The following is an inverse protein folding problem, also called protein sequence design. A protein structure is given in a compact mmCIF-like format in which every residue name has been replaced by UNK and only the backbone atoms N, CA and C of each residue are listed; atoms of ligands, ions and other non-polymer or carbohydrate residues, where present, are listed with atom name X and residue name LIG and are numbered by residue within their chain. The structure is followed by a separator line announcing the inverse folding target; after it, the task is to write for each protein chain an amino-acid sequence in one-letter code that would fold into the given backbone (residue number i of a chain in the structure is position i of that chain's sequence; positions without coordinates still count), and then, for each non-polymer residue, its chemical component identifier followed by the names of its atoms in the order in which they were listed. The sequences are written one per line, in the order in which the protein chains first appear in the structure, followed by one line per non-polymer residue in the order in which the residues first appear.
data_IF_389912649796
#
_entry.id   IF_389912649796
#
_cell.length_a   1.000
_cell.length_b   1.000
_cell.length_c   1.000
_cell.angle_alpha   90.00
_cell.angle_beta   90.00
_cell.angle_gamma   90.00
#
_symmetry.space_group_name_H-M   'P 1'
#
loop_
_entity.id
_entity.type
_entity.pdbx_description
1 polymer ?
#
# COMPACT_ATOMS: atom_id res chain seq x y z
N UNK A 1 12.58 2.73 -10.11
CA UNK A 1 12.62 4.26 -8.82
C UNK A 1 13.48 3.75 -7.88
N UNK A 2 14.19 5.20 -7.42
CA UNK A 2 15.45 4.65 -6.37
C UNK A 2 14.38 4.67 -4.73
N UNK A 3 15.34 3.51 -4.24
CA UNK A 3 14.29 3.48 -2.77
C UNK A 3 15.32 4.73 -2.10
N UNK A 4 14.13 5.04 -1.30
CA UNK A 4 14.91 6.36 -0.89
C UNK A 4 13.56 6.42 0.45
N UNK A 5 14.42 7.09 1.41
CA UNK A 5 13.13 7.71 2.47
C UNK A 5 12.15 8.63 2.11
N UNK A 6 12.54 9.41 1.44
CA UNK A 6 11.60 10.70 0.59
C UNK A 6 10.57 9.82 0.45
N UNK A 7 10.60 8.74 -0.78
CA UNK A 7 10.16 8.24 -1.34
C UNK A 7 9.08 7.40 -0.62
N UNK A 8 9.44 6.51 0.29
CA UNK A 8 8.74 6.36 1.11
C UNK A 8 7.60 7.41 1.89
N UNK A 9 8.10 8.11 2.38
CA UNK A 9 7.00 9.24 3.03
C UNK A 9 6.09 9.90 1.69
N UNK A 10 6.34 9.91 0.51
CA UNK A 10 5.10 10.73 -0.50
C UNK A 10 4.87 9.45 -0.55
N UNK A 11 4.69 8.17 -0.72
CA UNK A 11 3.68 6.86 -0.64
C UNK A 11 3.18 6.53 0.74
N UNK A 12 3.16 6.87 1.93
CA UNK A 12 2.42 6.65 3.20
C UNK A 12 1.75 7.83 2.96
N UNK A 13 2.17 8.87 2.51
CA UNK A 13 0.96 10.33 2.15
C UNK A 13 0.01 9.78 1.38
N UNK A 14 0.49 9.33 0.20
CA UNK A 14 -0.19 9.43 -0.67
C UNK A 14 -1.54 8.22 -0.26
N UNK A 15 -0.93 6.93 0.40
CA UNK A 15 -1.90 6.05 0.85
C UNK A 15 -3.04 6.75 1.95
N UNK A 16 -2.40 7.41 2.92
CA UNK A 16 -3.14 8.33 3.82
C UNK A 16 -4.46 8.96 3.13
N UNK A 17 -3.96 9.99 1.84
CA UNK A 17 -5.02 10.62 1.07
C UNK A 17 -5.66 9.69 0.49
N UNK A 18 -5.45 8.79 -0.22
CA UNK A 18 -6.60 7.82 -0.73
C UNK A 18 -7.48 7.30 0.18
N UNK A 19 -6.98 6.62 1.54
CA UNK A 19 -7.64 6.56 2.30
C UNK A 19 -8.78 7.51 3.11
N UNK A 20 -8.46 8.39 3.33
CA UNK A 20 -9.39 9.42 3.42
C UNK A 20 -10.30 9.72 2.89
N UNK A 21 -9.55 9.86 1.47
CA UNK A 21 -10.84 10.03 0.48
C UNK A 21 -12.10 9.17 0.02
N UNK A 22 -11.23 7.85 0.07
CA UNK A 22 -11.84 6.86 -0.39
C UNK A 22 -12.95 5.90 1.09
N UNK A 23 -12.46 6.23 2.19
CA UNK A 23 -13.89 6.25 3.39
C UNK A 23 -14.86 7.06 3.13
N UNK A 24 -14.79 8.23 2.38
CA UNK A 24 -15.81 9.23 2.30
C UNK A 24 -16.78 9.05 1.58
N UNK A 25 -16.39 7.94 0.29
CA UNK A 25 -17.27 7.79 -0.73
C UNK A 25 -18.47 6.11 -0.36
N UNK A 26 -19.28 6.37 0.51
CA UNK A 26 -20.36 5.62 0.03
C UNK A 26 -20.82 6.08 -1.54
N UNK A 27 -20.77 5.43 -2.50
CA UNK A 27 -20.98 5.23 -3.65
C UNK A 27 -22.45 5.27 -3.99
N UNK A 28 -23.58 6.53 -3.19
CA UNK A 28 -24.72 6.43 -4.17
C UNK A 28 -24.85 6.48 -5.95
N UNK A 29 -25.74 4.99 -5.85
CA UNK A 29 -26.22 4.92 -7.47
C UNK A 29 -27.53 4.61 -6.36
N UNK A 30 -28.41 5.75 -6.88
CA UNK A 30 -29.49 6.09 -6.92
C UNK A 30 -30.35 5.95 -5.61
N UNK A 31 -29.54 6.19 -4.87
CA UNK A 31 -30.02 6.33 -3.54
C UNK A 31 -29.55 4.83 -2.59
N UNK A 32 -29.30 4.26 -2.78
CA UNK A 32 -28.56 2.79 -2.29
C UNK A 32 -26.97 3.49 -1.69
N UNK A 33 -26.91 3.42 -0.63
CA UNK A 33 -25.28 3.26 -0.29
C UNK A 33 -24.55 1.68 -0.81
N UNK A 34 -24.06 1.63 -1.60
CA UNK A 34 -23.15 0.44 -2.02
C UNK A 34 -21.83 0.63 -1.23
N UNK A 35 -20.83 -0.47 -0.46
CA UNK A 35 -19.89 -0.73 0.09
C UNK A 35 -19.13 -0.16 -0.88
N UNK A 36 -18.12 0.71 -1.00
CA UNK A 36 -16.72 1.03 -1.82
C UNK A 36 -15.98 -0.50 -1.87
N UNK A 37 -16.66 -1.66 -2.43
CA UNK A 37 -15.90 -2.28 -3.11
C UNK A 37 -14.20 -2.27 -3.58
N UNK A 38 -14.35 -1.59 -4.73
CA UNK A 38 -13.45 -1.21 -5.78
C UNK A 38 -12.55 -0.38 -4.66
N UNK A 39 -12.78 0.34 -3.70
CA UNK A 39 -11.68 1.48 -3.01
C UNK A 39 -11.28 0.37 -2.27
N UNK A 40 -11.78 -0.20 -1.39
CA UNK A 40 -11.00 -0.99 -0.51
C UNK A 40 -10.16 -2.05 -0.93
N UNK A 41 -10.56 -2.98 -2.10
CA UNK A 41 -9.51 -3.46 -2.39
C UNK A 41 -8.01 -2.56 -3.28
N UNK A 42 -8.66 -1.93 -4.04
CA UNK A 42 -7.37 -1.19 -4.31
C UNK A 42 -6.64 -0.43 -3.44
N UNK A 43 -6.94 -0.33 -2.35
CA UNK A 43 -6.37 0.43 -1.32
C UNK A 43 -5.59 -0.63 -0.31
N UNK A 44 -5.95 -2.11 -0.40
CA UNK A 44 -5.11 -2.84 0.22
C UNK A 44 -4.12 -3.22 -0.71
N UNK A 45 -4.37 -2.89 -1.66
CA UNK A 45 -3.45 -3.77 -2.93
C UNK A 45 -1.94 -2.02 -2.54
N UNK A 46 -2.24 -0.93 -3.00
CA UNK A 46 -1.76 0.18 -2.11
C UNK A 46 -1.14 -0.26 -0.90
N UNK A 47 -1.77 -0.27 -0.20
CA UNK A 47 -1.39 -0.74 1.73
C UNK A 47 0.00 -1.52 1.75
N UNK A 48 0.19 -2.91 0.23
CA UNK A 48 0.84 -4.05 0.38
C UNK A 48 1.80 -3.16 -0.43
N UNK A 49 2.18 -2.26 -1.16
CA UNK A 49 3.05 -1.80 -1.87
C UNK A 49 3.75 -1.17 -0.73
N UNK A 50 2.77 -0.14 -0.15
CA UNK A 50 3.76 1.40 0.48
C UNK A 50 4.58 0.30 1.76
N UNK A 51 3.64 -1.06 2.35
CA UNK A 51 4.38 -1.77 3.16
C UNK A 51 5.50 -2.42 2.89
N UNK A 52 5.74 -3.41 1.38
CA UNK A 52 6.85 -3.67 0.82
C UNK A 52 7.88 -2.86 0.44
N UNK A 53 7.55 -1.87 0.18
CA UNK A 53 8.69 -0.88 0.20
C UNK A 53 9.35 -0.47 1.07
N UNK A 54 8.32 -0.11 2.25
CA UNK A 54 8.97 0.15 3.96
C UNK A 54 10.29 -0.88 4.57
N UNK A 55 9.39 -1.91 3.64
CA UNK A 55 10.21 -3.36 4.40
C UNK A 55 12.01 -3.69 3.95
N UNK A 56 11.63 -3.31 2.11
CA UNK A 56 12.72 -3.25 1.79
C UNK A 56 13.83 -2.04 2.33
N UNK A 57 12.94 -1.13 2.13
CA UNK A 57 13.89 0.12 2.56
C UNK A 57 14.78 -0.54 4.14
N UNK A 58 14.30 -0.70 4.92
CA UNK A 58 14.50 -1.46 6.63
C UNK A 58 15.94 -2.41 5.90
N UNK A 59 15.36 -3.56 5.21
CA UNK A 59 16.46 -4.42 4.71
C UNK A 59 18.09 -3.44 4.06
N UNK A 60 17.67 -2.54 3.45
CA UNK A 60 18.74 -2.13 3.09
C UNK A 60 19.18 -1.29 3.49
N UNK A 61 21.04 -2.31 4.04
CA UNK A 61 21.73 -1.15 4.73
C UNK A 61 22.75 -0.37 4.35
N UNK A 62 22.51 -0.03 3.14
CA UNK A 62 23.22 1.61 2.50
C UNK A 62 22.19 2.40 2.97
N UNK A 63 20.79 2.17 3.29
CA UNK A 63 20.06 3.47 3.55
C UNK A 63 19.75 3.32 5.19
N UNK A 64 20.10 4.91 5.68
CA UNK A 64 19.93 5.45 6.96
C UNK A 64 18.43 5.76 6.80
N UNK A 65 17.50 4.78 7.56
CA UNK A 65 16.36 5.04 8.14
C UNK A 65 15.90 5.71 9.60
N UNK A 66 15.63 7.25 9.42
CA UNK A 66 14.86 7.74 10.63
C UNK A 66 13.99 6.83 11.66
N UNK A 67 14.41 6.69 13.19
CA UNK A 67 13.20 5.83 13.83
C UNK A 67 11.67 6.13 13.46
N UNK A 68 11.32 7.32 13.20
CA UNK A 68 10.52 7.70 13.60
C UNK A 68 9.55 7.38 11.98
N UNK A 69 10.39 7.27 10.74
CA UNK A 69 10.11 6.82 9.42
C UNK A 69 10.18 5.05 9.99
N UNK A 70 10.75 4.22 10.79
CA UNK A 70 10.68 2.79 11.26
C UNK A 70 9.38 2.44 11.93
N UNK A 71 8.96 3.18 12.61
CA UNK A 71 7.48 2.97 13.49
C UNK A 71 6.60 2.67 12.56
N UNK A 72 6.58 3.97 11.57
CA UNK A 72 5.42 4.34 10.03
C UNK A 72 5.51 3.24 9.39
N UNK A 73 6.64 2.41 9.31
CA UNK A 73 6.59 1.10 8.30
C UNK A 73 5.77 0.14 9.48
N UNK A 74 6.46 -0.20 10.97
CA UNK A 74 5.83 -0.62 11.46
C UNK A 74 4.49 -0.74 11.20
N UNK A 75 3.90 0.10 11.40
CA UNK A 75 2.34 0.61 11.70
C UNK A 75 1.48 0.04 10.66
N UNK A 76 2.47 0.42 9.41
CA UNK A 76 1.49 -0.10 7.95
C UNK A 76 1.93 -1.70 7.89
N UNK A 77 2.95 -2.51 8.00
CA UNK A 77 2.57 -3.74 8.86
C UNK A 77 2.19 -4.41 9.47
N UNK A 78 1.25 -3.51 10.12
CA UNK A 78 -0.05 -4.02 11.66
C UNK A 78 -0.74 -3.77 10.68
N UNK A 79 -1.20 -2.99 10.04
CA UNK A 79 -2.64 -2.77 9.21
C UNK A 79 -2.52 -4.24 7.84
N UNK A 80 -1.44 -4.27 7.07
CA UNK A 80 -1.26 -4.97 6.35
C UNK A 80 -1.45 -6.19 6.73
N UNK A 81 -1.23 -6.80 7.57
CA UNK A 81 -1.20 -7.92 8.63
C UNK A 81 -2.92 -8.72 8.84
N UNK A 82 -3.72 -7.32 9.20
CA UNK A 82 -4.99 -7.78 9.28
C UNK A 82 -5.69 -7.70 8.11
N UNK A 83 -4.96 -7.27 7.00
CA UNK A 83 -6.13 -6.84 5.67
C UNK A 83 -5.54 -8.24 4.10
N UNK A 84 -4.41 -8.66 4.81
CA UNK A 84 -3.70 -9.02 3.83
C UNK A 84 -4.12 -10.32 2.89
N UNK A 85 -5.23 -10.99 3.86
CA UNK A 85 -6.06 -12.33 3.51
C UNK A 85 -7.52 -11.54 2.67
N UNK A 86 -7.38 -10.45 2.61
CA UNK A 86 -8.26 -9.44 1.97
C UNK A 86 -8.53 -9.63 0.38
N UNK A 87 -7.57 -10.61 0.35
CA UNK A 87 -7.47 -10.46 -1.32
C UNK A 87 -8.48 -10.04 -2.79
N UNK A 88 -7.56 -9.37 -3.66
CA UNK A 88 -8.83 -9.41 -4.86
C UNK A 88 -8.52 -10.80 -5.15
N UNK A 89 -9.59 -11.37 -5.62
CA UNK A 89 -9.27 -12.90 -6.43
C UNK A 89 -9.05 -13.31 -7.59
N UNK A 90 -8.69 -11.95 -8.75
CA UNK A 90 -7.87 -12.07 -9.82
C UNK A 90 -6.58 -11.66 -9.79
N UNK A 91 -5.56 -11.28 -9.21
CA UNK A 91 -4.54 -10.79 -8.92
C UNK A 91 -3.62 -11.61 -7.66
N UNK A 92 -2.43 -12.13 -8.55
CA UNK A 92 -1.37 -12.60 -7.22
C UNK A 92 -0.64 -11.62 -6.27
N UNK A 93 -0.64 -11.79 -5.08
CA UNK A 93 0.11 -10.89 -3.92
C UNK A 93 1.00 -10.61 -4.82
N UNK A 94 0.83 -8.86 -4.16
CA UNK A 94 2.59 -8.34 -4.37
C UNK A 94 4.09 -8.92 -3.81
N UNK A 95 3.26 -9.48 -2.63
CA UNK A 95 4.66 -9.98 -1.66
C UNK A 95 4.94 -11.57 -2.24
N UNK A 96 4.24 -12.27 -3.23
CA UNK A 96 4.48 -13.65 -4.25
C UNK A 96 5.08 -12.93 -5.26
N UNK A 97 5.28 -11.67 -5.71
CA UNK A 97 6.02 -11.48 -6.86
C UNK A 97 7.67 -11.44 -7.03
N UNK A 98 8.05 -11.59 -7.91
CA UNK A 98 9.50 -11.40 -8.24
C UNK A 98 10.00 -9.39 -8.70
N UNK A 99 10.64 -9.04 -8.20
CA UNK A 99 10.88 -7.52 -8.73
C UNK A 99 10.49 -7.14 -10.02
N UNK A 100 10.40 -8.28 -11.04
CA UNK A 100 10.57 -7.90 -12.40
C UNK A 100 8.96 -7.85 -12.79
N UNK A 101 8.02 -8.70 -11.81
CA UNK A 101 7.01 -9.38 -12.01
C UNK A 101 6.46 -7.53 -11.79
N UNK A 102 6.81 -7.37 -10.80
CA UNK A 102 5.92 -6.16 -9.37
C UNK A 102 6.56 -4.72 -10.59
N UNK A 103 7.40 -4.51 -11.06
CA UNK A 103 7.96 -3.28 -12.39
C UNK A 103 7.24 -3.59 -13.55
N UNK A 104 7.10 -4.67 -13.82
CA UNK A 104 6.06 -4.99 -15.29
C UNK A 104 4.66 -4.18 -15.19
N UNK A 105 3.67 -4.64 -14.12
CA UNK A 105 2.69 -4.19 -13.51
C UNK A 105 2.30 -2.78 -13.33
N UNK A 106 3.64 -2.08 -13.12
CA UNK A 106 3.59 -0.84 -12.21
C UNK A 106 3.95 0.40 -13.49
N UNK A 107 4.55 -0.61 -14.44
CA UNK A 107 4.68 0.45 -15.47
C UNK A 107 6.41 1.50 -15.05
N UNK A 108 6.94 1.04 -14.14
CA UNK A 108 8.24 1.50 -13.59
C UNK A 108 9.31 0.56 -14.36
#
# INVERSE_FOLDING_TARGET
MALTVQNFIKLANLYNQMTMVSSAICVQKGGIAIENYVGRFYLADVLEYVYEYGRRLLENKSVSVPDDVKNVIRRFGEQYERVKNLTTPTQKPIYEMTLEEFERIMNI
#
